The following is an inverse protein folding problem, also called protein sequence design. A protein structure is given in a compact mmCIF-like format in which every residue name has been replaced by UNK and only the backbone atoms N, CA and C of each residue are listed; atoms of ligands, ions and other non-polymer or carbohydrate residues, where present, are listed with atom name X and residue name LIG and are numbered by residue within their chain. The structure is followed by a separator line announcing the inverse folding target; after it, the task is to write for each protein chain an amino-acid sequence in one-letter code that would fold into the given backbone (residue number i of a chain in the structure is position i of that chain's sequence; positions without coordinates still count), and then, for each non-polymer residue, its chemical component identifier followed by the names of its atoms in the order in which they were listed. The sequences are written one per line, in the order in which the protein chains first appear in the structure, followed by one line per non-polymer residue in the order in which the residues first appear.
data_IF_491122958115
#
_entry.id   IF_491122958115
#
_cell.length_a   1.000
_cell.length_b   1.000
_cell.length_c   1.000
_cell.angle_alpha   90.00
_cell.angle_beta   90.00
_cell.angle_gamma   90.00
#
_symmetry.space_group_name_H-M   'P 1'
#
loop_
_entity.id
_entity.type
_entity.pdbx_description
1 polymer ?
#
# COMPACT_ATOMS: atom_id res chain seq x y z
N UNK A 1 -28.60 -9.73 -11.24
CA UNK A 1 -28.40 -8.27 -11.30
C UNK A 1 -26.88 -8.91 -11.62
N UNK A 2 -26.47 -8.34 -12.69
CA UNK A 2 -24.76 -9.47 -13.13
C UNK A 2 -24.19 -7.45 -12.95
N UNK A 3 -23.27 -7.23 -11.95
CA UNK A 3 -22.77 -6.27 -11.80
C UNK A 3 -20.86 -6.73 -12.27
N UNK A 4 -20.70 -6.54 -14.07
CA UNK A 4 -19.26 -7.12 -14.02
C UNK A 4 -18.33 -6.41 -13.33
N UNK A 5 -17.73 -7.19 -12.26
CA UNK A 5 -16.62 -6.74 -11.94
C UNK A 5 -14.94 -6.71 -12.54
N UNK A 6 -15.41 -6.26 -13.55
CA UNK A 6 -14.10 -5.11 -14.12
C UNK A 6 -12.45 -5.27 -13.48
N UNK A 7 -11.53 -6.14 -13.43
CA UNK A 7 -10.40 -6.25 -12.71
C UNK A 7 -10.15 -4.66 -13.25
N UNK A 8 -10.21 -3.98 -12.00
CA UNK A 8 -9.93 -2.60 -12.14
C UNK A 8 -8.07 -2.41 -11.79
N UNK A 9 -7.53 -2.24 -13.28
CA UNK A 9 -5.94 -2.08 -12.83
C UNK A 9 -5.74 -1.81 -11.98
N UNK A 10 -4.89 -2.02 -10.65
CA UNK A 10 -4.36 -1.84 -9.46
C UNK A 10 -3.32 -0.54 -10.32
N UNK A 11 -3.69 0.58 -9.51
CA UNK A 11 -2.58 1.98 -9.89
C UNK A 11 -1.15 1.40 -9.15
N UNK A 12 -0.37 2.36 -9.57
CA UNK A 12 1.04 1.56 -9.00
C UNK A 12 1.32 1.93 -7.68
N UNK A 13 0.51 3.18 -7.09
CA UNK A 13 0.71 3.24 -5.97
C UNK A 13 -0.22 2.13 -5.25
N UNK A 14 -1.55 1.66 -5.20
CA UNK A 14 -1.96 0.54 -4.81
C UNK A 14 -1.31 -1.01 -5.01
N UNK A 15 -0.34 -1.25 -5.99
CA UNK A 15 0.77 -2.17 -5.76
C UNK A 15 1.62 -1.88 -4.74
N UNK A 16 2.26 -0.77 -4.22
CA UNK A 16 3.35 -0.03 -4.15
C UNK A 16 2.90 -0.38 -2.66
N UNK A 17 1.13 0.20 -1.92
CA UNK A 17 0.50 0.16 -0.82
C UNK A 17 0.33 -1.13 -0.51
N UNK A 18 -0.12 -2.45 -1.40
CA UNK A 18 0.29 -3.93 -0.57
C UNK A 18 1.10 -4.26 -0.39
N UNK A 19 2.42 -3.69 -1.45
CA UNK A 19 3.73 -4.74 -1.15
C UNK A 19 4.22 -4.45 -0.10
N UNK A 20 3.97 -2.75 0.26
CA UNK A 20 5.15 -2.27 1.70
C UNK A 20 4.13 -1.99 2.81
N UNK A 21 2.92 -2.42 2.58
CA UNK A 21 2.11 -2.63 3.80
C UNK A 21 2.53 -4.42 4.52
N UNK A 22 2.60 -5.38 3.54
CA UNK A 22 2.72 -6.68 4.14
C UNK A 22 4.24 -6.46 4.08
N UNK A 23 5.51 -5.93 3.96
CA UNK A 23 6.80 -5.79 4.08
C UNK A 23 6.82 -5.31 5.87
N UNK A 24 5.91 -4.62 6.10
CA UNK A 24 5.92 -3.36 7.47
C UNK A 24 5.54 -4.53 8.41
N UNK A 25 4.64 -5.31 8.04
CA UNK A 25 4.26 -6.28 8.73
C UNK A 25 5.15 -7.19 8.98
N UNK A 26 5.81 -7.97 7.95
CA UNK A 26 7.10 -8.64 8.40
C UNK A 26 7.67 -8.18 9.31
N UNK A 27 8.43 -6.77 9.00
CA UNK A 27 9.15 -6.26 10.19
C UNK A 27 9.22 -5.53 11.36
N UNK A 28 7.77 -4.98 11.60
CA UNK A 28 6.97 -4.31 12.80
C UNK A 28 5.69 -5.10 12.87
N UNK A 29 5.63 -5.99 13.11
CA UNK A 29 4.30 -6.96 13.47
C UNK A 29 3.11 -5.65 14.18
N UNK A 30 3.64 -5.12 15.61
CA UNK A 30 3.36 -4.57 16.41
C UNK A 30 3.31 -3.07 16.44
N UNK A 31 3.52 -2.41 14.98
CA UNK A 31 3.19 -0.77 14.58
C UNK A 31 1.65 -0.73 14.78
N UNK A 32 1.11 0.02 14.84
CA UNK A 32 -0.31 -0.02 14.76
C UNK A 32 -0.91 0.34 13.39
N UNK A 33 -1.70 0.32 12.55
CA UNK A 33 -2.44 0.22 11.21
C UNK A 33 -2.31 1.70 11.04
N UNK A 34 -2.65 2.69 11.88
CA UNK A 34 -2.33 4.04 11.08
C UNK A 34 -0.85 4.71 10.95
N UNK A 35 -0.03 4.08 12.05
CA UNK A 35 1.29 4.62 11.63
C UNK A 35 1.81 4.14 10.66
N UNK A 36 1.90 2.81 10.34
CA UNK A 36 2.26 1.60 9.52
C UNK A 36 1.58 2.37 7.86
N UNK A 37 0.58 2.51 7.49
CA UNK A 37 -0.20 3.60 6.66
C UNK A 37 0.77 4.81 6.36
N UNK A 38 0.64 5.50 7.56
CA UNK A 38 1.30 6.76 7.37
C UNK A 38 2.79 7.03 6.77
N UNK A 39 3.23 5.85 7.11
CA UNK A 39 4.74 5.31 6.79
C UNK A 39 4.99 4.75 5.23
N UNK A 40 3.62 4.18 4.70
CA UNK A 40 3.83 3.63 3.47
C UNK A 40 3.60 4.79 2.49
N UNK A 41 2.81 6.24 3.05
CA UNK A 41 2.74 7.33 2.01
C UNK A 41 3.98 7.89 2.33
N UNK A 42 4.61 8.35 3.46
CA UNK A 42 6.16 8.62 3.19
C UNK A 42 7.07 7.96 2.28
N UNK A 43 6.86 6.60 2.61
CA UNK A 43 7.92 5.66 1.56
C UNK A 43 7.19 6.03 0.10
N UNK A 44 6.50 6.24 -0.24
CA UNK A 44 5.47 5.90 -2.07
C UNK A 44 6.29 7.81 -2.20
N UNK A 45 5.88 8.68 -1.46
CA UNK A 45 6.11 10.45 -1.75
C UNK A 45 7.72 10.27 -1.73
N UNK A 46 8.72 9.46 -1.11
CA UNK A 46 9.94 9.56 -1.23
C UNK A 46 10.44 8.67 -2.91
N UNK A 47 9.61 7.46 -2.88
CA UNK A 47 10.17 6.82 -4.56
C UNK A 47 9.81 7.88 -5.27
N UNK A 48 8.36 8.58 -5.45
CA UNK A 48 8.38 9.57 -6.80
C UNK A 48 9.53 10.39 -7.01
N UNK A 49 10.08 10.87 -5.78
CA UNK A 49 11.36 12.49 -5.83
C UNK A 49 12.74 11.44 -6.76
N UNK A 50 12.64 10.26 -6.71
CA UNK A 50 13.86 9.89 -7.23
C UNK A 50 13.67 9.42 -9.16
#
# INVERSE_FOLDING_TARGET
KSSSGGRKKLTDFNKFMQTEVARLKEQDPDMPHKERFKLVIDNWNKQKEK
#
